data_IF_707664274709
#
_entry.id   IF_707664274709
#
_cell.length_a   1.000
_cell.length_b   1.000
_cell.length_c   1.000
_cell.angle_alpha   90.00
_cell.angle_beta   90.00
_cell.angle_gamma   90.00
#
_symmetry.space_group_name_H-M   'P 1'
#
loop_
_entity.id
_entity.type
_entity.pdbx_description
1 polymer ?
#
# COMPACT_ATOMS: atom_id res chain seq x y z
N UNK A 1 11.46 15.48 -24.81
CA UNK A 1 11.55 14.76 -23.45
C UNK A 1 10.71 13.65 -23.23
N UNK A 2 11.31 12.44 -22.95
CA UNK A 2 11.05 10.86 -22.88
C UNK A 2 10.66 10.47 -21.58
N UNK A 3 8.76 10.31 -21.70
CA UNK A 3 8.11 9.86 -20.22
C UNK A 3 8.17 8.58 -20.46
N UNK A 4 8.42 7.06 -20.05
CA UNK A 4 7.84 6.21 -19.88
C UNK A 4 6.70 6.19 -19.08
N UNK A 5 5.33 5.55 -19.52
CA UNK A 5 4.22 5.25 -18.90
C UNK A 5 4.46 4.09 -18.60
N UNK A 6 4.07 4.01 -17.32
CA UNK A 6 3.99 2.67 -15.90
C UNK A 6 2.54 2.48 -15.93
N UNK A 7 2.62 0.93 -16.12
CA UNK A 7 1.09 0.87 -15.49
C UNK A 7 1.10 0.83 -13.95
N UNK A 8 -0.28 0.40 -12.90
CA UNK A 8 -0.37 0.14 -11.58
C UNK A 8 0.78 -0.30 -11.07
N UNK A 9 0.95 -1.32 -11.28
CA UNK A 9 1.62 -2.73 -10.91
C UNK A 9 3.03 -2.27 -11.24
N UNK A 10 3.83 -1.80 -12.07
CA UNK A 10 5.20 -1.17 -11.99
C UNK A 10 5.04 -0.23 -11.04
N UNK A 11 4.03 0.88 -11.20
CA UNK A 11 4.57 2.03 -9.93
C UNK A 11 4.33 1.39 -8.84
N UNK A 12 3.37 0.58 -8.39
CA UNK A 12 3.71 -0.11 -7.18
C UNK A 12 4.86 -0.49 -6.31
N UNK A 13 5.64 -1.21 -7.74
CA UNK A 13 6.75 -2.30 -7.35
C UNK A 13 8.13 -0.86 -6.95
N UNK A 14 8.12 0.18 -7.34
CA UNK A 14 8.47 1.51 -7.08
C UNK A 14 8.31 2.16 -5.99
N UNK A 15 6.74 2.39 -5.70
CA UNK A 15 6.59 3.30 -4.53
C UNK A 15 7.15 2.34 -3.26
N UNK A 16 6.66 0.96 -3.22
CA UNK A 16 7.31 0.00 -2.21
C UNK A 16 9.36 -0.10 -2.13
N UNK A 17 9.59 0.39 -2.96
CA UNK A 17 10.94 0.36 -2.80
C UNK A 17 11.68 1.86 -2.65
N UNK A 18 10.50 2.91 -2.89
CA UNK A 18 11.25 4.31 -2.24
C UNK A 18 10.75 4.10 -0.66
N UNK A 19 9.36 3.26 -0.45
CA UNK A 19 8.56 3.49 0.86
C UNK A 19 9.97 2.75 1.64
N UNK A 20 10.48 1.79 1.18
CA UNK A 20 11.73 1.17 1.79
C UNK A 20 12.63 2.03 2.48
N UNK A 21 13.55 2.83 1.20
CA UNK A 21 14.23 3.92 1.89
C UNK A 21 13.75 5.24 2.26
N UNK A 22 12.16 5.01 2.85
CA UNK A 22 11.77 6.49 3.31
C UNK A 22 11.62 6.12 4.90
N UNK A 23 12.00 4.44 5.28
CA UNK A 23 11.36 4.20 6.30
C UNK A 23 9.83 3.83 6.71
N UNK A 24 8.55 3.74 5.87
CA UNK A 24 7.73 3.31 5.84
C UNK A 24 7.25 2.19 6.34
N UNK A 25 6.75 1.67 7.27
CA UNK A 25 6.27 0.30 7.58
C UNK A 25 5.12 -0.32 6.86
N UNK A 26 4.50 0.87 6.36
CA UNK A 26 3.52 -0.07 5.25
C UNK A 26 3.20 1.09 3.45
N UNK A 27 3.17 0.06 2.53
CA UNK A 27 2.76 0.45 1.66
C UNK A 27 0.78 0.15 1.52
N UNK A 28 -0.10 0.58 1.63
CA UNK A 28 -1.42 0.27 1.09
C UNK A 28 -2.12 1.17 -0.04
N UNK A 29 -2.19 0.66 -1.10
CA UNK A 29 -2.85 1.03 -1.91
C UNK A 29 -4.69 0.22 -2.15
N UNK A 30 -5.17 1.67 -2.14
CA UNK A 30 -6.68 0.83 -2.76
C UNK A 30 -6.78 0.81 -4.25
N UNK A 31 -7.36 -0.25 -4.55
CA UNK A 31 -7.65 -0.98 -5.80
C UNK A 31 -9.05 -0.78 -6.07
N UNK A 32 -10.10 -0.31 -7.11
CA UNK A 32 -11.00 -0.22 -7.33
C UNK A 32 -11.38 0.12 -8.91
N UNK A 33 -12.75 -0.17 -10.04
CA UNK A 33 -12.59 0.63 -10.63
C UNK A 33 -13.29 2.09 -10.39
N UNK A 34 -13.69 2.71 -11.98
CA UNK A 34 -13.59 4.17 -12.13
C UNK A 34 -14.65 5.00 -11.31
N UNK A 35 -15.82 3.95 -10.97
CA UNK A 35 -17.01 4.33 -10.49
C UNK A 35 -16.43 4.55 -8.33
N UNK A 36 -16.37 3.96 -8.21
CA UNK A 36 -15.89 3.61 -6.90
C UNK A 36 -14.52 4.93 -6.33
N UNK A 37 -13.67 4.58 -7.31
CA UNK A 37 -12.28 5.61 -7.15
C UNK A 37 -12.20 6.67 -6.56
N UNK A 38 -12.88 7.68 -7.43
CA UNK A 38 -13.21 9.15 -6.76
C UNK A 38 -14.23 9.39 -5.53
N UNK A 39 -14.84 8.97 -5.49
CA UNK A 39 -15.73 9.01 -4.05
C UNK A 39 -14.98 8.50 -2.90
N UNK A 40 -14.24 7.85 -3.06
CA UNK A 40 -13.42 6.66 -2.07
C UNK A 40 -12.41 7.85 -1.68
N UNK A 41 -11.68 7.90 -2.73
CA UNK A 41 -10.41 8.93 -2.54
C UNK A 41 -10.41 10.48 -1.39
N UNK A 42 -12.38 11.11 -2.07
CA UNK A 42 -12.41 12.60 -1.41
C UNK A 42 -12.51 11.61 0.09
N UNK A 43 -13.44 10.68 -0.15
CA UNK A 43 -13.56 10.47 1.77
C UNK A 43 -12.23 10.13 2.48
N UNK A 44 -11.28 9.43 1.74
CA UNK A 44 -10.21 9.24 2.70
C UNK A 44 -9.09 10.46 2.65
N UNK A 45 -8.99 11.42 1.75
CA UNK A 45 -8.27 12.70 1.49
C UNK A 45 -8.69 14.03 2.72
N UNK A 46 -9.99 13.50 2.99
CA UNK A 46 -10.32 14.51 3.81
C UNK A 46 -10.44 14.30 5.48
N UNK A 47 -9.99 13.22 5.52
CA UNK A 47 -9.51 12.56 6.87
C UNK A 47 -8.16 11.96 7.05
N UNK A 48 -7.08 12.09 6.07
CA UNK A 48 -5.54 11.31 6.20
C UNK A 48 -5.02 12.13 6.99
N UNK A 49 -4.99 13.60 7.41
CA UNK A 49 -4.43 13.73 8.56
C UNK A 49 -4.34 13.34 9.65
N UNK A 50 -4.76 13.14 9.90
CA UNK A 50 -5.90 12.56 11.31
C UNK A 50 -5.23 10.59 11.72
N UNK A 51 -5.47 10.21 10.52
CA UNK A 51 -4.64 8.86 9.78
C UNK A 51 -3.20 8.84 9.72
N UNK A 52 -2.38 9.46 9.28
CA UNK A 52 -1.46 9.71 9.16
C UNK A 52 -0.45 10.19 10.23
N UNK A 53 -1.24 10.77 10.99
CA UNK A 53 -0.28 11.29 12.15
C UNK A 53 0.16 10.57 13.53
N UNK A 54 -1.30 9.24 13.44
CA UNK A 54 -1.10 8.11 14.80
C UNK A 54 -0.24 7.42 13.93
N UNK A 55 0.09 7.13 13.14
CA UNK A 55 1.26 6.20 12.90
C UNK A 55 2.59 6.90 12.49
N UNK A 56 2.69 7.79 12.47
CA UNK A 56 4.03 8.75 12.20
C UNK A 56 4.54 9.05 10.96
N UNK A 57 3.44 8.85 10.54
CA UNK A 57 3.86 9.14 8.91
C UNK A 57 4.26 7.77 8.31
N UNK A 58 4.20 6.93 8.73
CA UNK A 58 5.12 5.31 8.57
C UNK A 58 3.90 4.33 7.35
N UNK A 59 3.07 4.71 6.89
CA UNK A 59 2.18 4.76 6.03
C UNK A 59 1.71 5.91 4.88
N UNK A 60 2.61 5.12 3.97
CA UNK A 60 2.45 5.28 2.03
C UNK A 60 0.90 4.88 1.45
N UNK A 61 -0.24 5.92 1.51
CA UNK A 61 -1.23 5.66 1.05
C UNK A 61 -1.24 5.97 -0.43
N UNK A 62 -1.32 5.06 -1.32
CA UNK A 62 -1.82 5.01 -2.81
C UNK A 62 -3.17 4.96 -3.14
N UNK A 63 -3.24 5.43 -4.21
CA UNK A 63 -4.95 5.54 -4.56
C UNK A 63 -4.90 4.98 -6.21
N UNK A 64 -5.47 3.97 -7.02
CA UNK A 64 -6.02 3.37 -7.67
C UNK A 64 -7.17 4.74 -8.50
N UNK A 65 -6.75 6.00 -8.87
CA UNK A 65 -7.29 6.79 -9.21
C UNK A 65 -7.62 6.97 -10.90
N UNK A 66 -8.83 7.59 -11.07
CA UNK A 66 -9.10 8.20 -12.55
C UNK A 66 -7.84 9.09 -13.12
N UNK A 67 -7.53 9.44 -14.25
CA UNK A 67 -7.01 10.51 -14.91
C UNK A 67 -6.61 11.87 -14.09
N UNK A 68 -5.83 12.00 -13.25
CA UNK A 68 -5.79 13.34 -13.27
C UNK A 68 -4.56 14.35 -13.11
N UNK A 69 -4.93 15.20 -14.52
CA UNK A 69 -3.32 15.74 -15.21
C UNK A 69 -3.04 16.44 -13.91
N UNK A 70 -3.06 17.07 -12.97
CA UNK A 70 -2.68 18.11 -12.44
C UNK A 70 -1.80 16.93 -10.82
N UNK A 71 -2.24 15.97 -10.65
CA UNK A 71 -1.77 15.69 -9.33
C UNK A 71 -1.17 13.83 -10.01
N UNK A 72 -0.99 13.61 -10.88
CA UNK A 72 0.00 12.39 -11.23
C UNK A 72 1.12 11.77 -10.62
N UNK A 73 1.06 10.40 -10.78
CA UNK A 73 2.70 9.87 -9.77
C UNK A 73 3.63 10.01 -10.86
N UNK A 74 4.56 10.78 -10.60
CA UNK A 74 5.59 11.19 -11.43
C UNK A 74 7.19 10.39 -10.46
N UNK A 75 7.87 10.14 -11.32
CA UNK A 75 9.63 10.24 -11.29
C UNK A 75 10.44 10.62 -12.29
N UNK A 76 11.10 11.74 -11.50
CA UNK A 76 12.17 12.20 -12.76
C UNK A 76 13.66 11.75 -12.43
N UNK A 77 13.98 11.08 -13.19
CA UNK A 77 15.94 10.75 -13.19
C UNK A 77 16.36 11.77 -13.29
N UNK A 78 17.34 12.17 -12.00
CA UNK A 78 18.09 13.22 -11.92
C UNK A 78 19.48 13.54 -13.03
N UNK A 79 20.22 14.21 -13.21
CA UNK A 79 20.70 14.48 -14.13
C UNK A 79 21.06 13.58 -15.46
N UNK A 80 19.71 13.16 -16.14
CA UNK A 80 19.40 12.69 -17.92
C UNK A 80 19.07 13.90 -18.50
N UNK A 81 19.96 14.23 -19.70
CA UNK A 81 19.78 15.13 -20.48
C UNK A 81 19.50 14.14 -21.79
N UNK A 82 18.49 14.31 -22.67
CA UNK A 82 17.26 14.83 -22.61
C UNK A 82 16.17 14.20 -21.52
N UNK A 83 15.54 15.11 -20.50
CA UNK A 83 14.44 15.12 -19.26
C UNK A 83 14.08 13.54 -20.24
N UNK A 84 14.54 12.84 -18.83
CA UNK A 84 13.51 11.17 -18.83
C UNK A 84 12.61 11.24 -17.64
N UNK A 85 11.69 10.73 -17.30
CA UNK A 85 11.25 10.00 -16.31
C UNK A 85 10.15 8.52 -16.49
N UNK A 86 8.95 8.82 -15.84
CA UNK A 86 8.89 7.54 -15.53
C UNK A 86 7.29 8.44 -14.73
N UNK A 87 6.19 7.85 -15.33
CA UNK A 87 4.72 8.40 -14.57
C UNK A 87 4.12 7.26 -14.73
N UNK A 88 3.10 7.22 -13.40
CA UNK A 88 1.94 6.42 -13.44
C UNK A 88 0.63 6.70 -13.56
N UNK A 89 -0.38 7.15 -14.77
CA UNK A 89 -1.61 8.14 -14.61
C UNK A 89 -2.76 7.19 -13.72
N UNK A 90 -2.71 6.55 -13.63
CA UNK A 90 -3.52 5.82 -12.74
C UNK A 90 -3.49 5.59 -11.58
N UNK A 91 -2.27 6.50 -10.54
CA UNK A 91 -1.96 6.61 -9.22
C UNK A 91 -2.15 8.11 -8.42
N UNK A 92 -2.62 7.78 -7.46
CA UNK A 92 -2.58 9.24 -6.84
C UNK A 92 -2.06 8.98 -5.38
N UNK A 93 -1.15 9.47 -4.46
CA UNK A 93 -0.63 9.56 -3.15
C UNK A 93 -1.95 10.32 -2.34
N UNK A 94 -2.09 10.00 -1.17
CA UNK A 94 -3.08 10.88 -0.37
C UNK A 94 -2.20 11.80 0.52
N UNK A 95 -2.13 12.65 0.84
CA UNK A 95 -1.56 13.81 1.31
C UNK A 95 -0.50 14.20 1.22
N UNK A 96 0.19 14.27 1.79
CA UNK A 96 1.91 15.34 1.52
C UNK A 96 2.60 14.13 0.40
N UNK A 97 2.98 14.07 -0.80
CA UNK A 97 3.55 13.49 -1.72
C UNK A 97 5.13 13.62 -1.41
N UNK A 98 5.40 12.78 -0.76
CA UNK A 98 7.17 12.15 -0.12
C UNK A 98 7.86 11.71 -1.42
N UNK A 99 6.88 10.91 -2.15
CA UNK A 99 7.12 9.83 -3.24
C UNK A 99 7.51 10.47 -4.46
N UNK A 100 6.40 11.99 -5.00
CA UNK A 100 6.93 12.45 -6.31
C UNK A 100 8.13 12.98 -6.63
N UNK A 101 8.83 12.69 -7.25
CA UNK A 101 10.13 13.80 -7.96
C UNK A 101 9.61 15.06 -8.81
N UNK A 102 8.36 15.38 -9.10
CA UNK A 102 8.35 16.30 -10.18
C UNK A 102 6.94 17.77 -9.64
N UNK A 103 7.51 18.56 -10.87
CA UNK A 103 6.87 19.97 -10.82
C UNK A 103 6.32 19.80 -12.37
N UNK A 104 5.30 19.84 -12.60
CA UNK A 104 4.87 19.92 -14.05
C UNK A 104 3.73 19.07 -14.13
N UNK A 105 2.90 20.04 -15.08
CA UNK A 105 1.23 18.62 -15.81
C UNK A 105 1.73 18.61 -16.59
N UNK A 106 0.77 17.22 -16.38
CA UNK A 106 1.01 15.93 -17.53
C UNK A 106 0.09 16.35 -18.76
N UNK A 107 -0.07 17.13 -19.25
CA UNK A 107 -0.44 17.40 -20.56
C UNK A 107 0.40 17.29 -21.32
N UNK A 108 1.27 18.93 -21.01
CA UNK A 108 2.37 18.93 -21.49
C UNK A 108 3.44 17.72 -21.43
N UNK A 109 3.76 16.55 -20.98
CA UNK A 109 4.64 15.97 -20.15
C UNK A 109 5.09 14.71 -21.02
N UNK A 110 3.19 14.54 -22.09
CA UNK A 110 2.81 13.36 -22.78
C UNK A 110 2.61 13.60 -24.17
N UNK A 111 3.59 12.69 -25.14
CA UNK A 111 3.24 13.38 -26.33
C UNK A 111 1.98 12.41 -26.94
N UNK A 112 1.08 12.87 -27.83
CA UNK A 112 -0.45 12.49 -27.62
C UNK A 112 -1.11 12.19 -27.25
N UNK A 113 -1.06 13.03 -25.50
CA UNK A 113 -2.01 12.96 -24.60
C UNK A 113 -3.51 12.77 -25.02
N UNK A 114 -4.26 13.64 -26.24
CA UNK A 114 -5.37 13.58 -26.32
C UNK A 114 -5.92 12.06 -27.18
N UNK A 115 -5.10 11.47 -27.72
CA UNK A 115 -5.58 10.71 -28.56
C UNK A 115 -5.70 9.28 -27.94
N UNK A 116 -5.55 8.96 -26.72
CA UNK A 116 -5.28 8.12 -25.72
C UNK A 116 -6.56 7.99 -25.49
N UNK A 117 -7.18 6.85 -25.42
CA UNK A 117 -8.62 5.91 -24.44
C UNK A 117 -8.01 5.46 -23.11
N UNK A 118 -7.95 6.66 -22.30
CA UNK A 118 -7.64 6.77 -20.90
C UNK A 118 -8.46 5.86 -19.89
N UNK A 119 -9.57 5.78 -20.65
CA UNK A 119 -10.86 4.91 -19.53
C UNK A 119 -10.00 3.44 -20.01
N UNK A 120 -10.04 2.76 -21.38
CA UNK A 120 -9.61 1.64 -21.69
C UNK A 120 -7.94 1.32 -20.88
N UNK A 121 -7.07 2.08 -20.74
CA UNK A 121 -5.85 2.39 -20.18
C UNK A 121 -6.03 1.90 -18.73
N UNK A 122 -6.91 2.60 -17.91
CA UNK A 122 -7.22 2.54 -16.52
C UNK A 122 -7.28 1.12 -16.56
N UNK A 123 -8.43 0.76 -17.05
CA UNK A 123 -8.50 -0.54 -16.84
C UNK A 123 -8.28 -1.41 -17.49
N UNK A 124 -7.36 -1.14 -18.29
CA UNK A 124 -6.36 -2.88 -18.40
C UNK A 124 -5.46 -2.39 -17.35
N UNK A 125 -4.79 -1.47 -17.00
CA UNK A 125 -4.04 -1.29 -16.33
C UNK A 125 -4.19 -2.20 -14.23
N UNK A 126 -5.98 -2.08 -14.15
CA UNK A 126 -6.28 -2.28 -13.19
C UNK A 126 -6.14 -4.14 -13.69
N UNK A 127 -6.67 -4.16 -14.05
CA UNK A 127 -6.70 -5.78 -14.94
C UNK A 127 -5.27 -6.61 -14.68
N UNK A 128 -4.72 -5.64 -15.31
CA UNK A 128 -2.80 -6.10 -14.93
C UNK A 128 -2.55 -6.36 -13.69
N UNK A 129 -2.97 -5.48 -12.84
CA UNK A 129 -2.53 -5.37 -11.03
C UNK A 129 -3.11 -6.54 -10.91
N UNK A 130 -4.58 -7.09 -10.73
CA UNK A 130 -5.22 -7.96 -10.18
C UNK A 130 -4.52 -9.14 -10.80
N UNK A 131 -4.22 -9.60 -12.07
CA UNK A 131 -3.59 -10.90 -12.06
C UNK A 131 -2.40 -10.96 -11.56
N UNK A 132 -1.67 -10.25 -11.44
CA UNK A 132 0.40 -10.34 -11.08
C UNK A 132 0.04 -10.40 -9.23
N UNK A 133 -1.21 -10.44 -8.93
CA UNK A 133 -1.57 -10.03 -7.31
C UNK A 133 -2.49 -11.39 -6.84
N UNK A 134 -2.88 -11.81 -8.12
CA UNK A 134 -3.62 -12.95 -8.03
C UNK A 134 -5.40 -12.77 -7.05
N UNK A 135 -5.81 -11.27 -7.68
CA UNK A 135 -7.04 -11.16 -7.11
C UNK A 135 -7.85 -11.32 -7.87
N UNK A 136 -9.16 -11.59 -7.68
CA UNK A 136 -10.04 -11.68 -8.30
C UNK A 136 -11.03 -10.69 -8.77
N UNK A 137 -11.14 -10.39 -10.33
CA UNK A 137 -11.94 -9.34 -10.66
C UNK A 137 -13.37 -8.80 -9.49
N UNK A 138 -14.28 -10.07 -8.61
CA UNK A 138 -15.48 -9.71 -7.90
C UNK A 138 -14.94 -9.75 -6.84
N UNK A 139 -13.68 -9.40 -6.16
CA UNK A 139 -13.29 -9.20 -5.06
C UNK A 139 -12.77 -7.34 -5.13
N UNK A 140 -13.10 -6.68 -5.92
CA UNK A 140 -13.10 -5.25 -6.48
C UNK A 140 -14.10 -4.46 -5.58
N UNK A 141 -13.95 -3.83 -5.15
CA UNK A 141 -12.89 -3.03 -4.57
C UNK A 141 -12.15 -3.34 -3.54
N UNK A 142 -11.22 -3.22 -3.38
CA UNK A 142 -10.20 -3.78 -2.63
C UNK A 142 -9.00 -2.87 -1.86
N UNK A 143 -8.27 -2.57 -0.73
CA UNK A 143 -6.80 -2.60 -0.13
C UNK A 143 -6.00 -3.39 -0.39
N UNK A 144 -4.92 -3.30 -1.37
CA UNK A 144 -3.52 -3.93 -0.94
C UNK A 144 -3.04 -3.03 -0.03
N UNK A 145 -2.37 -4.60 0.59
CA UNK A 145 -1.71 -3.96 1.74
C UNK A 145 -0.25 -4.66 1.69
N UNK A 146 1.06 -3.64 1.98
CA UNK A 146 2.37 -4.40 1.66
C UNK A 146 3.18 -4.27 2.59
N UNK A 147 3.29 -4.93 3.74
CA UNK A 147 4.69 -4.96 4.49
C UNK A 147 5.57 -4.77 4.21
N UNK A 148 6.69 -3.28 4.53
CA UNK A 148 8.01 -3.26 3.86
C UNK A 148 8.74 -4.22 4.33
N UNK A 149 9.05 -4.75 6.27
CA UNK A 149 9.93 -5.04 6.63
C UNK A 149 9.48 -6.68 6.53
N UNK A 150 8.44 -7.14 5.97
CA UNK A 150 8.39 -8.39 6.19
C UNK A 150 7.87 -9.13 4.63
N UNK A 151 8.17 -8.08 3.60
CA UNK A 151 8.08 -8.19 2.18
C UNK A 151 6.67 -8.90 2.10
N UNK A 152 5.45 -9.01 2.61
CA UNK A 152 4.36 -9.66 2.35
C UNK A 152 3.05 -9.00 1.78
N UNK A 153 2.48 -9.15 0.88
CA UNK A 153 1.00 -8.46 0.47
C UNK A 153 0.19 -9.01 1.18
N UNK A 154 -0.95 -8.75 1.04
CA UNK A 154 -1.99 -8.94 1.77
C UNK A 154 -3.26 -8.27 1.24
N UNK A 155 -4.14 -8.74 0.30
CA UNK A 155 -5.80 -8.33 0.04
C UNK A 155 -6.78 -8.14 0.99
N UNK A 156 -7.30 -7.18 1.33
CA UNK A 156 -8.77 -6.59 1.84
C UNK A 156 -9.64 -6.33 1.16
N UNK A 157 -10.99 -7.06 0.72
CA UNK A 157 -12.01 -6.60 0.06
C UNK A 157 -12.71 -6.05 0.79
N UNK A 158 -13.33 -4.58 0.18
CA UNK A 158 -14.14 -3.90 0.95
C UNK A 158 -15.44 -4.23 0.65
N UNK A 159 -16.50 -4.80 2.03
CA UNK A 159 -17.81 -5.17 2.03
C UNK A 159 -18.52 -3.70 1.83
N UNK A 160 -19.50 -3.56 0.87
CA UNK A 160 -20.54 -2.38 1.01
C UNK A 160 -20.79 -1.75 2.55
N UNK A 161 -20.97 -2.33 3.70
CA UNK A 161 -21.30 -2.00 4.59
C UNK A 161 -19.94 -1.62 5.77
N UNK A 162 -18.80 -1.61 5.81
CA UNK A 162 -17.85 -1.33 5.95
C UNK A 162 -16.90 0.06 5.19
N UNK A 163 -16.86 0.92 5.89
CA UNK A 163 -16.63 2.44 5.17
C UNK A 163 -14.94 1.91 5.22
N UNK A 164 -14.48 2.27 4.33
CA UNK A 164 -13.04 2.72 4.19
C UNK A 164 -12.23 2.81 4.91
N UNK A 165 -12.65 4.68 5.53
CA UNK A 165 -12.34 4.79 6.75
C UNK A 165 -11.90 4.33 7.95
N UNK A 166 -13.05 3.50 8.31
CA UNK A 166 -13.20 2.80 9.86
C UNK A 166 -12.22 1.61 9.79
N UNK A 167 -11.57 0.74 8.61
CA UNK A 167 -10.85 0.34 8.53
C UNK A 167 -9.44 0.56 8.24
N UNK A 168 -9.12 1.39 7.22
CA UNK A 168 -7.68 2.64 7.80
C UNK A 168 -7.39 2.51 9.13
N UNK A 169 -8.69 3.38 9.65
CA UNK A 169 -8.60 3.97 11.40
C UNK A 169 -8.01 2.75 12.31
N UNK A 170 -8.19 1.39 12.11
CA UNK A 170 -8.99 0.34 12.93
C UNK A 170 -7.24 -0.43 12.59
N UNK A 171 -6.80 -0.53 11.40
CA UNK A 171 -5.35 -0.65 11.13
C UNK A 171 -4.05 0.35 11.43
N UNK A 172 -4.27 1.22 11.32
CA UNK A 172 -3.89 2.71 11.80
C UNK A 172 -3.40 2.35 13.62
N UNK A 173 -5.05 2.08 14.05
CA UNK A 173 -4.75 2.16 15.93
C UNK A 173 -4.04 0.78 15.77
N UNK A 174 -4.15 -0.34 15.60
CA UNK A 174 -3.04 -1.58 15.74
C UNK A 174 -2.04 -1.36 15.34
N UNK A 175 -1.70 -1.12 14.27
CA UNK A 175 -0.45 -0.74 14.13
C UNK A 175 0.72 0.48 15.15
N UNK A 176 -0.15 0.91 15.72
CA UNK A 176 0.37 1.43 16.66
C UNK A 176 0.54 0.87 17.98
N UNK A 177 -0.20 0.15 17.93
CA UNK A 177 -0.61 -0.56 19.61
C UNK A 177 1.03 -1.32 19.57
N UNK A 178 1.18 -1.87 18.24
CA UNK A 178 1.99 -2.86 18.08
C UNK A 178 3.56 -2.27 18.07
N UNK A 179 3.35 -0.98 17.20
CA UNK A 179 5.14 -0.08 17.55
C UNK A 179 5.33 -0.06 19.46
N UNK A 180 3.87 0.57 20.06
CA UNK A 180 4.09 0.90 21.17
C UNK A 180 4.89 -0.60 22.06
N UNK A 181 4.35 -1.72 21.72
CA UNK A 181 4.30 -2.67 22.36
C UNK A 181 6.37 -3.52 22.04
N UNK A 182 6.43 -2.68 21.00
CA UNK A 182 7.89 -3.37 20.46
C UNK A 182 9.16 -2.28 21.41
N UNK A 183 8.52 -1.13 21.17
CA UNK A 183 9.11 0.46 21.89
C UNK A 183 9.43 -0.35 23.01
N UNK A 184 8.28 -0.35 24.01
CA UNK A 184 8.24 -0.78 25.50
C UNK A 184 8.90 -1.85 25.75
N UNK A 185 9.03 -2.90 24.90
CA UNK A 185 10.15 -4.76 25.00
C UNK A 185 11.53 -3.91 24.55
N UNK A 186 11.72 -3.43 23.70
CA UNK A 186 13.21 -3.09 23.09
C UNK A 186 13.60 -2.20 24.24
N UNK A 187 12.64 -1.31 24.96
CA UNK A 187 13.84 -0.84 26.43
C UNK A 187 14.33 -1.85 27.33
N UNK A 188 13.84 -2.93 27.45
CA UNK A 188 14.41 -3.93 28.36
C UNK A 188 15.37 -5.07 27.54
N UNK A 189 16.60 -5.05 27.99
CA UNK A 189 17.62 -5.42 26.84
C UNK A 189 17.80 -7.03 27.18
N UNK A 190 17.88 -7.10 25.90
CA UNK A 190 18.54 -8.48 25.26
C UNK A 190 17.69 -9.82 25.49
N UNK A 191 17.89 -11.26 25.04
CA UNK A 191 16.99 -12.15 25.02
C UNK A 191 15.70 -12.38 24.94
N UNK A 192 14.98 -11.27 24.96
CA UNK A 192 13.39 -11.42 25.64
C UNK A 192 12.76 -11.42 24.12
N UNK A 193 13.74 -10.49 23.37
CA UNK A 193 12.88 -10.13 21.83
C UNK A 193 12.31 -11.34 21.00
N UNK A 194 13.09 -12.32 20.95
CA UNK A 194 12.39 -13.49 20.44
C UNK A 194 11.05 -14.34 20.93
N UNK A 195 11.30 -14.16 22.41
CA UNK A 195 10.62 -14.53 23.12
C UNK A 195 9.43 -13.57 23.20
N UNK A 196 9.54 -12.60 23.41
CA UNK A 196 8.26 -11.78 23.01
C UNK A 196 7.41 -11.80 22.09
N UNK A 197 8.34 -11.67 20.81
CA UNK A 197 7.38 -12.16 19.70
C UNK A 197 6.90 -13.78 19.82
N UNK A 198 7.41 -14.82 20.08
CA UNK A 198 6.44 -15.89 20.32
C UNK A 198 5.33 -15.89 21.48
N UNK A 199 5.50 -14.83 22.47
CA UNK A 199 4.52 -15.05 23.58
C UNK A 199 4.03 -13.64 22.41
N UNK A 200 3.76 -13.48 22.09
CA UNK A 200 3.13 -12.53 21.19
C UNK A 200 1.86 -12.60 20.10
N UNK A 201 3.07 -13.76 18.96
CA UNK A 201 2.10 -14.68 18.26
C UNK A 201 1.05 -15.75 18.84
N UNK A 202 1.35 -16.08 20.57
CA UNK A 202 0.69 -17.37 21.48
C UNK A 202 -0.62 -16.04 21.59
N UNK A 203 -0.45 -14.94 21.76
CA UNK A 203 -1.32 -14.11 22.68
C UNK A 203 -2.76 -13.42 21.04
N UNK A 204 -2.18 -13.67 19.72
CA UNK A 204 -2.32 -13.48 18.56
C UNK A 204 -3.77 -14.78 18.13
N UNK A 205 -2.69 -16.01 18.17
CA UNK A 205 -3.87 -17.33 18.05
C UNK A 205 -4.92 -17.37 19.45
N UNK A 206 -4.57 -17.09 20.51
CA UNK A 206 -5.60 -16.66 21.52
C UNK A 206 -6.58 -15.76 20.98
N UNK A 207 -6.08 -14.82 20.45
CA UNK A 207 -7.51 -13.89 20.56
C UNK A 207 -7.85 -14.32 19.35
N UNK A 208 -7.85 -15.24 18.27
CA UNK A 208 -8.14 -15.53 17.27
C UNK A 208 -8.85 -16.53 17.26
N UNK A 209 -8.52 -17.70 18.74
CA UNK A 209 -9.37 -18.52 18.43
C UNK A 209 -10.66 -18.61 19.62
N UNK A 210 -11.02 -16.80 19.79
CA UNK A 210 -12.35 -16.02 20.49
C UNK A 210 -12.76 -15.53 19.25
N UNK A 211 -12.66 -15.74 18.10
CA UNK A 211 -13.42 -15.08 16.78
C UNK A 211 -13.56 -15.83 16.09
N UNK A 212 -14.66 -15.61 14.57
CA UNK A 212 -15.03 -16.79 13.87
C UNK A 212 -13.72 -17.68 13.41
N UNK A 213 -14.48 -18.45 12.96
CA UNK A 213 -13.80 -19.94 12.63
C UNK A 213 -12.51 -19.71 11.15
N UNK A 214 -13.02 -18.82 10.55
CA UNK A 214 -12.11 -18.31 8.99
C UNK A 214 -11.42 -17.65 9.92
N UNK A 215 -10.86 -16.54 10.49
CA UNK A 215 -10.10 -15.96 11.10
C UNK A 215 -9.07 -16.45 11.51
N UNK A 216 -9.35 -17.87 12.37
CA UNK A 216 -8.71 -18.82 13.10
C UNK A 216 -7.78 -19.38 12.09
N UNK A 217 -8.42 -20.08 10.52
CA UNK A 217 -7.40 -20.97 9.98
C UNK A 217 -6.56 -20.23 9.18
N UNK A 218 -6.81 -18.83 9.28
CA UNK A 218 -6.27 -17.63 7.78
C UNK A 218 -4.84 -17.47 8.65
N UNK A 219 -4.91 -17.45 10.27
CA UNK A 219 -3.59 -16.83 11.01
C UNK A 219 -2.63 -18.30 11.64
N UNK A 220 -3.43 -19.24 11.63
CA UNK A 220 -2.85 -20.75 12.10
C UNK A 220 -2.03 -20.90 10.55
N UNK A 221 -2.70 -20.95 9.25
CA UNK A 221 -1.35 -20.55 8.28
C UNK A 221 -0.74 -19.93 7.66
N UNK A 222 -0.67 -18.47 8.40
CA UNK A 222 0.32 -18.00 8.16
C UNK A 222 1.45 -17.96 9.01
N UNK A 223 0.85 -18.35 10.41
CA UNK A 223 2.26 -18.86 11.55
C UNK A 223 2.85 -20.48 11.16
N UNK A 224 2.08 -20.89 10.62
CA UNK A 224 2.90 -22.60 10.72
C UNK A 224 3.60 -22.19 9.33
N UNK A 225 3.69 -21.26 8.65
CA UNK A 225 4.78 -21.06 7.41
C UNK A 225 6.28 -20.72 8.38
N UNK A 226 6.33 -20.22 9.59
CA UNK A 226 7.47 -20.02 10.38
C UNK A 226 8.25 -21.05 10.53
N UNK A 227 8.25 -22.29 10.50
CA UNK A 227 9.41 -23.52 10.14
C UNK A 227 10.48 -23.68 9.92
N UNK A 228 11.00 -22.37 9.01
CA UNK A 228 11.62 -22.69 8.01
C UNK A 228 13.29 -21.72 8.97
N UNK A 229 12.86 -21.26 9.86
CA UNK A 229 14.20 -20.63 10.34
C UNK A 229 15.41 -20.71 10.29
N UNK A 230 15.50 -21.99 10.21
CA UNK A 230 16.85 -22.82 10.63
C UNK A 230 17.76 -22.68 9.19
N UNK A 231 17.42 -22.18 8.42
CA UNK A 231 18.07 -22.18 7.31
C UNK A 231 19.10 -20.49 7.22
N UNK A 232 18.60 -19.38 7.75
CA UNK A 232 19.35 -18.31 7.84
C UNK A 232 20.15 -18.44 8.97
N UNK A 233 21.29 -19.76 9.19
CA UNK A 233 22.71 -19.91 9.65
C UNK A 233 23.79 -20.37 9.17
N UNK A 234 23.65 -19.70 7.65
CA UNK A 234 25.64 -19.76 7.10
C UNK A 234 25.14 -18.54 6.07
#
# INVERSE_FOLDING_TARGET
>A
MIVTQLSLAEYFDLIVERATYGGYKWVIMFIGRKAEAEKIYNEIENCWASLNDLTNNRIAFVFSASIHIRDNSFYKFPHQEPYRGRMCPFARIVGKDTFRDNVGDFEYLCHHFQSYNWKELHTQSITEFIEKNEIRECDLPGLFVYNVYLRQTKYIQLKDEEGIYSLLRNFTYKSKQIDDLIENSSRKMDDNKVKAIFDLEEAILKYANDQSPECKNLLCEFLASERDYKSCKD
#
